data_IF_904822708526
#
_entry.id   IF_904822708526
#
_cell.length_a   1.000
_cell.length_b   1.000
_cell.length_c   1.000
_cell.angle_alpha   90.00
_cell.angle_beta   90.00
_cell.angle_gamma   90.00
#
_symmetry.space_group_name_H-M   'P 1'
#
loop_
_entity.id
_entity.type
_entity.pdbx_description
1 polymer ?
#
# COMPACT_ATOMS: atom_id res chain seq x y z
N UNK A 1 -34.19 -44.78 -28.52
CA UNK A 1 -32.82 -44.87 -27.45
C UNK A 1 -31.93 -43.25 -27.62
N UNK A 2 -32.30 -42.42 -26.17
CA UNK A 2 -31.78 -41.88 -25.73
C UNK A 2 -30.53 -41.60 -25.24
N UNK A 3 -29.48 -40.44 -26.30
CA UNK A 3 -27.95 -40.28 -26.32
C UNK A 3 -28.30 -39.58 -24.87
N UNK A 4 -28.26 -39.45 -23.75
CA UNK A 4 -27.82 -37.97 -22.79
C UNK A 4 -25.64 -38.32 -22.64
N UNK A 5 -25.52 -37.04 -22.93
CA UNK A 5 -23.60 -36.82 -23.59
C UNK A 5 -24.12 -36.04 -21.58
N UNK A 6 -23.19 -36.84 -21.32
CA UNK A 6 -22.26 -35.95 -19.54
C UNK A 6 -21.53 -34.96 -20.20
N UNK A 7 -21.68 -34.22 -20.11
CA UNK A 7 -20.98 -32.91 -20.18
C UNK A 7 -20.03 -32.80 -18.77
N UNK A 8 -18.40 -34.07 -18.42
CA UNK A 8 -17.90 -33.38 -17.69
C UNK A 8 -17.48 -31.78 -17.77
N UNK A 9 -17.92 -31.50 -16.78
CA UNK A 9 -17.24 -30.17 -16.44
C UNK A 9 -15.60 -30.18 -15.91
N UNK A 10 -14.81 -29.66 -16.34
CA UNK A 10 -13.43 -29.91 -15.82
C UNK A 10 -13.54 -28.67 -15.38
N UNK A 11 -13.86 -28.12 -14.35
CA UNK A 11 -13.77 -26.88 -13.41
C UNK A 11 -11.41 -27.09 -13.27
N UNK A 12 -11.48 -26.43 -13.71
CA UNK A 12 -10.25 -25.89 -13.87
C UNK A 12 -10.17 -25.49 -12.22
N UNK A 13 -9.75 -26.07 -11.40
CA UNK A 13 -9.39 -25.27 -9.82
C UNK A 13 -8.40 -24.22 -10.13
N UNK A 14 -8.50 -23.47 -10.18
CA UNK A 14 -7.57 -21.94 -10.44
C UNK A 14 -6.76 -22.69 -9.02
N UNK A 15 -5.47 -22.76 -9.37
CA UNK A 15 -4.15 -22.84 -8.00
C UNK A 15 -3.92 -21.85 -7.25
N UNK A 16 -5.02 -21.70 -6.25
CA UNK A 16 -5.08 -20.44 -5.66
C UNK A 16 -3.52 -20.11 -4.76
N UNK A 17 -3.35 -18.95 -4.67
CA UNK A 17 -1.48 -18.66 -4.04
C UNK A 17 -1.73 -18.96 -2.52
N UNK A 18 -0.68 -19.87 -2.18
CA UNK A 18 -0.63 -20.17 -0.85
C UNK A 18 -0.77 -19.48 0.18
N UNK A 19 -1.55 -18.92 1.30
CA UNK A 19 -1.33 -18.35 2.58
C UNK A 19 -1.23 -19.28 3.50
N UNK A 20 -0.73 -18.28 4.54
CA UNK A 20 -0.11 -19.09 5.66
C UNK A 20 -0.52 -17.12 6.57
N UNK A 21 -1.45 -18.11 7.49
CA UNK A 21 -1.62 -16.63 8.92
C UNK A 21 -0.96 -17.06 10.50
N UNK A 22 0.41 -16.52 10.70
CA UNK A 22 1.15 -17.05 11.50
C UNK A 22 0.57 -15.87 12.82
N UNK A 23 0.93 -16.40 14.29
CA UNK A 23 0.94 -15.50 15.36
C UNK A 23 2.44 -15.29 15.31
N UNK A 24 2.73 -13.90 15.65
CA UNK A 24 4.01 -13.31 16.18
C UNK A 24 4.36 -13.63 18.03
N UNK A 25 3.47 -14.54 18.11
CA UNK A 25 3.73 -14.81 19.73
C UNK A 25 3.37 -16.40 20.26
N UNK A 26 3.51 -17.35 20.73
CA UNK A 26 3.49 -18.37 21.35
C UNK A 26 1.69 -18.58 22.66
N UNK A 27 1.50 -19.69 22.47
CA UNK A 27 0.59 -20.22 23.39
C UNK A 27 0.73 -19.71 25.09
N UNK A 28 1.96 -19.68 24.88
CA UNK A 28 1.91 -18.53 26.64
C UNK A 28 2.55 -17.27 26.89
N UNK A 29 2.25 -16.38 25.51
CA UNK A 29 2.05 -15.01 24.83
C UNK A 29 3.47 -14.68 24.93
N UNK A 30 4.66 -15.87 24.91
CA UNK A 30 5.63 -14.98 24.17
C UNK A 30 6.52 -14.68 23.09
N UNK A 31 6.54 -13.44 22.70
CA UNK A 31 7.15 -13.37 21.43
C UNK A 31 7.88 -14.11 20.98
N UNK A 32 7.21 -14.77 19.79
CA UNK A 32 8.53 -15.57 18.92
C UNK A 32 9.87 -14.96 18.39
N UNK A 33 10.71 -15.64 18.06
CA UNK A 33 11.91 -15.50 17.44
C UNK A 33 11.76 -14.35 16.03
N UNK A 34 10.90 -15.33 15.49
CA UNK A 34 10.76 -13.77 13.90
C UNK A 34 9.57 -12.69 14.43
N UNK A 35 9.12 -12.77 14.82
CA UNK A 35 8.38 -11.14 15.51
C UNK A 35 9.32 -10.31 16.15
N UNK A 36 10.15 -10.89 17.24
CA UNK A 36 11.13 -9.97 18.16
C UNK A 36 12.12 -9.76 16.63
N UNK A 37 12.74 -10.36 15.46
CA UNK A 37 14.14 -9.89 14.49
C UNK A 37 13.18 -9.11 13.86
N UNK A 38 11.56 -9.46 13.33
CA UNK A 38 11.15 -8.33 13.01
C UNK A 38 11.13 -6.89 13.51
N UNK A 39 10.80 -6.80 14.31
CA UNK A 39 10.86 -5.40 15.14
C UNK A 39 12.20 -5.23 15.60
N UNK A 40 13.89 -5.83 15.72
CA UNK A 40 15.09 -5.50 16.00
C UNK A 40 15.42 -4.77 14.86
N UNK A 41 14.87 -5.71 13.29
CA UNK A 41 15.44 -5.11 12.24
C UNK A 41 14.82 -3.76 11.78
N UNK A 42 13.59 -3.53 11.67
CA UNK A 42 12.75 -2.02 11.72
C UNK A 42 13.14 -1.12 12.82
N UNK A 43 13.22 -1.27 13.54
CA UNK A 43 13.63 -0.08 14.83
C UNK A 43 14.49 -0.85 16.06
N UNK A 44 16.16 -0.89 15.91
CA UNK A 44 16.98 -1.49 17.27
C UNK A 44 16.93 -1.16 18.44
N UNK A 45 16.04 0.36 18.40
CA UNK A 45 15.63 0.83 19.88
C UNK A 45 14.30 0.20 20.59
N UNK A 46 13.38 -0.39 19.49
CA UNK A 46 11.78 -1.06 19.87
C UNK A 46 12.85 -2.11 20.84
N UNK A 47 12.13 -1.94 22.01
CA UNK A 47 12.12 -3.66 22.79
C UNK A 47 10.44 -3.76 22.51
N UNK A 48 10.58 -5.70 22.00
CA UNK A 48 9.38 -5.93 22.17
C UNK A 48 9.29 -6.62 23.50
N UNK A 49 8.11 -6.08 24.45
CA UNK A 49 7.43 -6.81 25.32
C UNK A 49 7.62 -8.70 25.48
N UNK A 50 8.75 -9.15 25.97
CA UNK A 50 8.92 -10.19 26.03
C UNK A 50 7.88 -11.17 26.03
N UNK A 51 6.39 -10.72 26.91
CA UNK A 51 5.12 -11.52 27.00
C UNK A 51 3.94 -10.62 26.96
N UNK A 52 3.25 -10.94 26.43
CA UNK A 52 1.93 -10.58 26.04
C UNK A 52 0.86 -11.54 26.20
N UNK A 53 -0.19 -10.52 27.19
CA UNK A 53 -1.46 -11.52 27.52
C UNK A 53 -2.61 -10.85 26.04
N UNK A 54 -3.14 -11.33 25.44
CA UNK A 54 -4.22 -11.34 24.75
C UNK A 54 -5.16 -10.94 25.65
N UNK A 55 -6.05 -9.87 25.00
CA UNK A 55 -6.91 -9.04 25.78
C UNK A 55 -8.50 -9.59 24.25
N UNK A 56 -9.19 -9.95 25.14
CA UNK A 56 -10.36 -10.21 24.11
C UNK A 56 -10.33 -9.51 22.86
N UNK A 57 -10.44 -7.71 23.25
CA UNK A 57 -9.99 -7.06 21.75
C UNK A 57 -9.30 -7.38 20.77
N UNK A 58 -8.35 -8.07 21.20
CA UNK A 58 -7.27 -8.75 20.45
C UNK A 58 -7.29 -9.81 19.84
N UNK A 59 -8.09 -10.96 20.67
CA UNK A 59 -8.46 -11.92 19.66
C UNK A 59 -9.68 -11.55 18.83
N UNK A 60 -10.19 -10.77 18.93
CA UNK A 60 -11.35 -10.17 18.19
C UNK A 60 -10.93 -9.72 16.80
N UNK A 61 -9.26 -8.97 16.53
CA UNK A 61 -8.73 -8.82 15.49
C UNK A 61 -8.00 -9.84 14.72
N UNK A 62 -7.86 -11.00 15.43
CA UNK A 62 -6.55 -12.25 15.18
C UNK A 62 -8.00 -12.54 14.32
N UNK A 63 -9.27 -13.27 14.56
CA UNK A 63 -10.32 -13.85 14.25
C UNK A 63 -11.03 -12.94 12.59
N UNK A 64 -10.50 -11.57 13.09
CA UNK A 64 -11.65 -10.95 11.70
C UNK A 64 -10.09 -10.95 10.57
N UNK A 65 -8.74 -10.89 10.88
CA UNK A 65 -7.63 -11.14 10.12
C UNK A 65 -8.05 -12.72 9.54
N UNK A 66 -8.03 -13.44 10.08
CA UNK A 66 -8.29 -15.06 9.87
C UNK A 66 -9.39 -15.63 8.95
N UNK A 67 -10.42 -14.34 9.31
CA UNK A 67 -11.93 -14.81 8.57
C UNK A 67 -11.90 -13.81 7.25
N UNK A 68 -10.91 -12.78 7.18
CA UNK A 68 -10.85 -12.12 5.87
C UNK A 68 -9.73 -12.18 4.92
N UNK A 69 -9.10 -13.00 5.46
CA UNK A 69 -7.69 -14.00 4.84
C UNK A 69 -7.93 -14.98 3.88
N UNK A 70 -9.17 -15.49 3.62
CA UNK A 70 -9.74 -16.42 3.06
C UNK A 70 -10.01 -15.91 1.70
N UNK A 71 -9.86 -14.86 1.47
CA UNK A 71 -10.14 -13.89 0.02
C UNK A 71 -9.35 -13.11 -0.39
N UNK A 72 -7.77 -13.08 0.49
CA UNK A 72 -7.15 -12.61 -0.07
C UNK A 72 -6.18 -12.96 -0.90
N UNK A 73 -6.03 -14.78 -1.10
CA UNK A 73 -5.52 -14.90 -2.52
C UNK A 73 -5.78 -14.53 -4.19
N UNK A 74 -7.35 -14.55 -3.86
CA UNK A 74 -8.22 -13.65 -5.13
C UNK A 74 -7.77 -12.32 -5.47
N UNK A 75 -7.78 -11.59 -4.08
CA UNK A 75 -7.59 -10.25 -4.04
C UNK A 75 -5.87 -10.37 -4.62
N UNK A 76 -5.02 -11.15 -4.20
CA UNK A 76 -3.54 -10.86 -4.04
C UNK A 76 -3.62 -11.39 -6.41
N UNK A 77 -3.96 -12.34 -6.91
CA UNK A 77 -4.33 -13.03 -8.06
C UNK A 77 -4.45 -11.36 -9.25
N UNK A 78 -5.54 -10.70 -8.90
CA UNK A 78 -6.37 -9.48 -9.69
C UNK A 78 -5.14 -8.28 -9.10
N UNK A 79 -3.81 -8.49 -8.29
CA UNK A 79 -3.35 -7.53 -8.09
C UNK A 79 -1.81 -7.86 -8.75
N UNK A 80 -1.52 -9.42 -8.53
CA UNK A 80 -0.84 -9.58 -9.63
C UNK A 80 -0.96 -9.34 -11.09
N UNK A 81 -2.01 -9.36 -11.69
CA UNK A 81 -2.58 -9.42 -12.83
C UNK A 81 -2.00 -7.94 -13.45
N UNK A 82 -1.72 -6.95 -12.57
CA UNK A 82 -1.12 -5.32 -12.91
C UNK A 82 0.41 -5.92 -13.05
N UNK A 83 0.79 -6.82 -12.32
CA UNK A 83 2.47 -6.64 -12.86
C UNK A 83 2.63 -7.92 -13.60
N UNK A 84 4.35 -7.61 -14.09
CA UNK A 84 4.85 -9.00 -14.31
C UNK A 84 5.45 -9.88 -13.42
N UNK A 85 5.42 -9.79 -11.64
CA UNK A 85 5.77 -10.47 -10.93
C UNK A 85 4.12 -10.73 -10.05
N UNK A 86 5.07 -12.13 -9.25
CA UNK A 86 3.71 -12.64 -8.39
C UNK A 86 5.04 -13.04 -7.41
N UNK A 87 4.14 -13.23 -6.20
CA UNK A 87 4.44 -14.21 -4.86
C UNK A 87 4.16 -15.60 -4.58
N UNK A 88 4.82 -16.70 -4.55
CA UNK A 88 4.45 -17.86 -4.62
C UNK A 88 3.85 -18.38 -3.33
N UNK A 89 3.91 -17.34 -2.42
CA UNK A 89 3.14 -17.48 -1.52
C UNK A 89 2.78 -16.02 -0.60
N UNK A 90 1.49 -15.53 0.01
CA UNK A 90 1.19 -14.86 0.93
C UNK A 90 1.85 -15.35 2.49
N UNK A 91 2.48 -14.83 2.88
CA UNK A 91 2.71 -14.89 4.73
C UNK A 91 2.21 -13.71 5.60
N UNK A 92 1.41 -13.92 6.53
CA UNK A 92 0.75 -13.07 7.43
C UNK A 92 1.42 -13.33 8.25
N UNK A 93 2.25 -11.94 9.26
CA UNK A 93 2.45 -12.18 10.54
C UNK A 93 1.02 -11.39 11.63
N UNK A 94 0.66 -11.76 12.76
CA UNK A 94 -0.01 -10.76 13.09
C UNK A 94 0.78 -10.51 14.41
N UNK A 95 1.27 -9.81 15.16
CA UNK A 95 2.36 -8.98 15.85
C UNK A 95 1.58 -8.15 17.22
N UNK A 96 2.29 -7.40 17.69
CA UNK A 96 2.06 -6.46 18.25
C UNK A 96 3.10 -5.46 18.82
N UNK A 97 2.88 -4.20 18.58
CA UNK A 97 4.05 -2.82 19.69
C UNK A 97 5.04 -2.72 18.37
N UNK A 98 4.62 -2.48 17.11
CA UNK A 98 5.79 -2.24 16.04
C UNK A 98 5.53 -0.73 15.70
N UNK A 99 4.45 -0.41 16.34
CA UNK A 99 3.58 1.19 15.76
C UNK A 99 3.71 1.33 14.36
N UNK A 100 3.45 0.56 13.34
CA UNK A 100 2.63 1.07 12.60
C UNK A 100 1.51 -0.47 12.25
N UNK A 101 -0.08 -0.29 11.64
CA UNK A 101 -1.57 -0.99 11.78
C UNK A 101 -0.81 -2.55 10.64
N UNK A 102 -0.45 -2.02 9.76
CA UNK A 102 0.04 -2.82 8.73
C UNK A 102 1.41 -2.65 8.17
N UNK A 103 2.53 -3.53 7.63
CA UNK A 103 3.64 -3.39 6.98
C UNK A 103 4.29 -4.53 6.39
N UNK A 104 5.05 -4.06 5.46
CA UNK A 104 5.26 -5.31 4.89
C UNK A 104 6.87 -5.55 5.64
N UNK A 105 7.53 -6.65 5.40
CA UNK A 105 8.60 -7.38 6.34
C UNK A 105 9.47 -7.97 5.07
N UNK A 106 10.59 -7.77 5.06
CA UNK A 106 11.53 -8.32 3.60
C UNK A 106 10.30 -8.39 2.28
N UNK A 107 11.07 -9.41 1.33
CA UNK A 107 9.82 -9.59 0.19
C UNK A 107 8.86 -11.01 0.57
N UNK A 108 8.27 -11.11 1.83
CA UNK A 108 8.21 -12.32 2.52
C UNK A 108 6.98 -12.08 3.05
N UNK A 109 6.77 -11.31 4.72
CA UNK A 109 5.50 -11.06 5.26
C UNK A 109 4.95 -9.76 5.27
N UNK A 110 3.03 -10.10 5.26
CA UNK A 110 2.47 -9.02 5.24
C UNK A 110 2.47 -9.05 6.80
N UNK A 111 2.74 -7.85 6.92
CA UNK A 111 2.60 -7.93 9.53
C UNK A 111 1.59 -7.31 9.74
N UNK A 112 0.74 -7.21 10.52
CA UNK A 112 -0.53 -6.60 10.99
C UNK A 112 -0.33 -6.44 12.61
N UNK A 113 -0.22 -5.14 13.01
CA UNK A 113 0.03 -4.93 14.55
C UNK A 113 -1.45 -4.68 15.11
N UNK A 114 -1.23 -5.50 16.54
CA UNK A 114 -2.82 -5.48 16.82
C UNK A 114 -2.67 -4.39 18.09
N UNK A 115 -2.02 -3.73 18.90
CA UNK A 115 -1.76 -2.17 19.25
C UNK A 115 -2.29 -1.54 18.66
N UNK A 116 -1.92 -1.33 17.78
CA UNK A 116 -2.33 -0.07 16.38
C UNK A 116 -3.41 -0.20 16.04
N UNK A 117 -3.76 -1.34 15.45
CA UNK A 117 -5.40 -1.71 15.00
C UNK A 117 -6.25 -1.32 15.92
N UNK A 118 -5.95 -1.81 17.02
CA UNK A 118 -7.09 -0.91 18.47
C UNK A 118 -6.82 0.38 18.48
N UNK A 119 -5.82 0.84 18.50
CA UNK A 119 -6.01 2.10 19.16
C UNK A 119 -5.98 3.11 18.27
N UNK A 120 -6.18 2.95 16.79
CA UNK A 120 -6.47 3.78 15.50
C UNK A 120 -7.83 3.37 15.28
N UNK A 121 -8.49 2.34 15.68
CA UNK A 121 -9.99 1.91 14.99
C UNK A 121 -10.65 1.61 15.86
N UNK A 122 -10.70 0.91 17.03
CA UNK A 122 -11.20 0.67 18.30
C UNK A 122 -11.26 -0.84 17.84
N UNK A 123 -12.77 -1.41 17.99
CA UNK A 123 -13.49 -3.10 18.39
C UNK A 123 -13.24 -2.95 16.65
N UNK A 124 -12.70 -4.47 16.62
CA UNK A 124 -12.63 -5.27 15.62
C UNK A 124 -14.02 -5.74 14.80
N UNK A 125 -15.08 -5.93 15.91
CA UNK A 125 -16.52 -6.12 15.16
C UNK A 125 -17.19 -4.75 14.28
N UNK A 126 -16.79 -3.61 14.54
CA UNK A 126 -17.13 -2.99 13.72
C UNK A 126 -17.29 -2.90 12.19
N UNK A 127 -18.22 -2.61 11.22
CA UNK A 127 -18.60 -3.09 10.19
C UNK A 127 -17.43 -2.64 9.24
N UNK A 128 -16.72 -1.65 9.57
CA UNK A 128 -15.83 -0.13 8.76
C UNK A 128 -14.58 -0.87 9.02
N UNK A 129 -14.53 -1.73 9.77
CA UNK A 129 -13.27 -2.66 10.21
C UNK A 129 -12.74 -3.72 9.23
N UNK A 130 -13.51 -4.64 8.92
CA UNK A 130 -13.87 -5.51 7.80
C UNK A 130 -13.27 -5.09 6.41
N UNK A 131 -13.95 -4.14 5.78
CA UNK A 131 -13.44 -3.44 4.87
C UNK A 131 -11.88 -2.66 5.00
N UNK A 132 -11.32 -2.38 6.12
CA UNK A 132 -10.27 -2.04 6.18
C UNK A 132 -8.94 -2.77 6.47
N UNK A 133 -9.35 -3.67 6.92
CA UNK A 133 -8.41 -4.89 6.78
C UNK A 133 -7.92 -5.25 5.14
N UNK A 134 -8.85 -5.75 4.36
CA UNK A 134 -8.87 -5.71 3.15
C UNK A 134 -7.95 -4.83 2.19
N UNK A 135 -8.29 -3.53 2.59
CA UNK A 135 -7.44 -2.33 2.17
C UNK A 135 -5.96 -2.73 2.55
N UNK A 136 -5.77 -2.78 3.63
CA UNK A 136 -4.38 -3.15 3.93
C UNK A 136 -3.54 -4.22 3.62
N UNK A 137 -4.08 -5.18 3.18
CA UNK A 137 -3.76 -6.30 2.83
C UNK A 137 -3.48 -5.32 1.24
N UNK A 138 -4.49 -5.42 0.86
CA UNK A 138 -4.23 -4.90 -0.78
C UNK A 138 -2.98 -3.93 -0.74
N UNK A 139 -2.74 -2.27 -0.05
CA UNK A 139 -2.08 -1.86 0.35
C UNK A 139 -0.59 -2.56 0.45
N UNK A 140 -0.70 -3.40 1.53
CA UNK A 140 0.77 -3.96 1.69
C UNK A 140 1.54 -4.97 0.72
N UNK A 141 0.52 -6.04 0.06
CA UNK A 141 0.66 -6.36 -0.85
C UNK A 141 1.16 -6.15 -2.49
N UNK A 142 0.71 -4.67 -2.27
CA UNK A 142 1.49 -4.07 -4.21
C UNK A 142 2.39 -3.40 -3.46
N UNK A 143 2.91 -3.22 -2.26
CA UNK A 143 4.78 -2.82 -2.15
C UNK A 143 4.97 -4.25 -2.24
N UNK A 144 4.79 -5.41 -1.91
CA UNK A 144 5.93 -6.40 -1.75
C UNK A 144 6.15 -6.57 -3.57
N UNK A 145 5.04 -6.74 -4.28
CA UNK A 145 5.23 -6.35 -5.98
C UNK A 145 6.02 -5.51 -6.53
N UNK A 146 5.98 -4.20 -6.26
CA UNK A 146 7.05 -2.82 -6.67
C UNK A 146 8.03 -3.24 -5.60
N UNK A 147 8.54 -3.99 -5.03
CA UNK A 147 9.80 -4.31 -4.31
C UNK A 147 10.62 -5.59 -4.81
N UNK A 148 9.64 -6.38 -6.37
CA UNK A 148 10.07 -7.32 -6.58
C UNK A 148 10.60 -6.32 -8.19
N UNK A 149 9.29 -5.66 -8.55
CA UNK A 149 9.40 -5.17 -9.79
C UNK A 149 11.05 -4.16 -9.77
N UNK A 150 11.21 -3.20 -9.03
CA UNK A 150 12.09 -2.67 -8.54
C UNK A 150 14.26 -3.39 -8.46
N UNK A 151 13.76 -4.94 -8.15
CA UNK A 151 15.04 -5.77 -8.92
C UNK A 151 15.30 -5.88 -10.47
N UNK A 152 13.99 -5.71 -10.97
CA UNK A 152 14.44 -6.32 -12.27
C UNK A 152 15.05 -4.47 -13.37
N UNK A 153 14.25 -3.14 -12.10
CA UNK A 153 14.27 -2.34 -13.08
C UNK A 153 14.63 -1.38 -11.52
N UNK A 154 16.44 -1.77 -11.99
CA UNK A 154 17.10 -0.57 -10.68
C UNK A 154 16.98 0.56 -11.61
N UNK A 155 16.70 1.35 -10.35
CA UNK A 155 16.70 2.82 -10.05
C UNK A 155 17.99 3.55 -9.86
N UNK A 156 18.82 4.43 -11.06
CA UNK A 156 20.43 5.37 -10.57
C UNK A 156 19.84 5.81 -9.43
N UNK A 157 21.45 6.07 -8.76
CA UNK A 157 21.65 6.35 -7.29
C UNK A 157 20.59 8.43 -7.37
N UNK A 158 19.93 8.03 -6.13
CA UNK A 158 19.12 8.59 -5.63
C UNK A 158 19.72 10.08 -5.22
N UNK A 159 19.02 11.24 -6.36
CA UNK A 159 19.15 12.34 -5.25
C UNK A 159 17.89 12.43 -4.15
N UNK A 160 17.49 13.28 -3.56
CA UNK A 160 16.37 13.75 -2.57
C UNK A 160 15.03 13.54 -3.86
N UNK A 161 15.26 14.67 -4.63
CA UNK A 161 14.10 14.16 -5.50
C UNK A 161 13.66 12.57 -6.17
N UNK A 162 14.65 12.05 -6.50
CA UNK A 162 14.39 10.72 -6.80
C UNK A 162 14.12 9.53 -6.32
N UNK A 163 14.22 9.67 -5.11
CA UNK A 163 13.84 9.19 -3.60
C UNK A 163 12.46 9.77 -3.27
N UNK A 164 12.19 11.32 -3.02
CA UNK A 164 10.65 11.75 -3.39
C UNK A 164 9.79 11.08 -4.23
N UNK A 165 10.55 11.00 -5.33
CA UNK A 165 9.21 10.76 -6.59
C UNK A 165 9.09 9.03 -6.38
N UNK A 166 10.61 8.14 -6.17
CA UNK A 166 10.44 6.58 -6.08
C UNK A 166 8.73 6.23 -4.66
N UNK A 167 9.22 6.91 -3.65
CA UNK A 167 7.97 6.73 -2.77
C UNK A 167 6.98 7.65 -3.27
N UNK A 168 6.70 8.62 -3.76
CA UNK A 168 5.27 8.91 -3.95
C UNK A 168 4.54 8.36 -5.15
N UNK A 169 5.49 7.25 -6.13
CA UNK A 169 4.66 6.17 -7.14
C UNK A 169 4.81 5.12 -5.83
N UNK A 170 5.38 4.79 -5.00
CA UNK A 170 5.53 3.21 -4.20
C UNK A 170 4.04 3.79 -3.19
N UNK A 171 4.38 4.32 -2.39
CA UNK A 171 2.99 5.00 -1.54
C UNK A 171 2.13 5.45 -2.41
N UNK A 172 2.10 5.95 -3.43
CA UNK A 172 0.75 6.20 -4.28
C UNK A 172 -0.21 4.83 -4.47
N UNK A 173 0.29 4.23 -4.93
CA UNK A 173 -0.34 2.66 -5.42
C UNK A 173 -0.61 2.27 -4.01
N UNK A 174 0.20 2.19 -2.91
CA UNK A 174 -0.36 1.39 -1.87
C UNK A 174 -2.03 2.20 -1.32
N UNK A 175 -1.11 3.47 -1.31
CA UNK A 175 -2.50 4.51 -0.83
C UNK A 175 -3.98 4.11 -1.78
N UNK A 176 -3.91 4.08 -3.46
CA UNK A 176 -4.96 3.86 -3.62
C UNK A 176 -5.96 2.61 -3.39
N UNK A 177 -5.27 1.75 -3.44
CA UNK A 177 -5.96 0.46 -2.35
C UNK A 177 -6.33 1.09 -1.16
N UNK A 178 -5.74 1.76 0.03
CA UNK A 178 -6.48 2.24 1.23
C UNK A 178 -7.32 2.88 0.68
N UNK A 179 -7.67 3.38 -0.03
CA UNK A 179 -9.19 4.62 -0.67
C UNK A 179 -10.47 3.89 0.39
N UNK A 180 -11.08 4.27 0.74
CA UNK A 180 -12.36 3.98 1.32
C UNK A 180 -13.40 5.00 0.29
N UNK A 181 -14.86 3.85 0.38
CA UNK A 181 -15.84 4.80 -1.04
C UNK A 181 -15.82 6.19 -0.69
N UNK A 182 -15.28 7.09 0.14
CA UNK A 182 -15.75 8.76 0.42
C UNK A 182 -14.69 9.18 -0.46
N UNK A 183 -13.36 8.24 -1.07
CA UNK A 183 -12.18 9.22 -1.73
C UNK A 183 -12.80 8.64 -3.11
N UNK A 184 -13.59 7.48 -3.58
CA UNK A 184 -13.29 7.00 -5.39
C UNK A 184 -14.71 7.68 -5.73
N UNK A 185 -14.43 7.56 -6.94
CA UNK A 185 -14.99 7.79 -7.76
C UNK A 185 -16.68 7.28 -8.21
N UNK A 186 -17.49 8.18 -7.98
CA UNK A 186 -19.00 7.42 -8.24
C UNK A 186 -19.75 8.08 -9.10
N UNK A 187 -19.97 6.76 -10.10
CA UNK A 187 -20.49 7.00 -11.43
C UNK A 187 -19.47 7.80 -12.45
N UNK A 188 -18.50 7.75 -11.81
CA UNK A 188 -18.15 8.63 -13.24
C UNK A 188 -17.26 9.90 -12.51
N UNK A 189 -17.39 10.56 -11.36
CA UNK A 189 -17.91 11.73 -10.52
C UNK A 189 -17.17 11.41 -9.42
N UNK A 190 -15.80 12.34 -9.69
CA UNK A 190 -14.98 12.15 -8.32
C UNK A 190 -15.90 13.26 -6.87
N UNK A 191 -15.64 12.56 -5.70
CA UNK A 191 -16.50 13.08 -4.57
C UNK A 191 -15.27 14.61 -4.03
N UNK A 192 -16.89 15.42 -3.83
CA UNK A 192 -16.31 16.60 -3.10
C UNK A 192 -15.32 17.00 -2.07
N UNK A 193 -15.14 15.58 -1.37
CA UNK A 193 -14.07 15.43 -0.91
C UNK A 193 -12.91 15.16 -1.24
N UNK A 194 -12.84 14.04 -2.58
CA UNK A 194 -11.48 14.18 -3.32
C UNK A 194 -11.03 15.37 -4.22
N UNK A 195 -11.93 16.23 -4.70
CA UNK A 195 -11.68 17.36 -5.42
C UNK A 195 -11.03 18.41 -4.39
N UNK A 196 -11.67 18.48 -3.24
CA UNK A 196 -10.98 19.56 -2.35
C UNK A 196 -9.81 19.21 -1.26
N UNK A 197 -9.85 17.87 -1.72
CA UNK A 197 -8.38 17.64 -0.99
C UNK A 197 -7.16 17.87 -2.28
N UNK A 198 -7.46 17.51 -3.53
CA UNK A 198 -6.58 17.75 -4.67
C UNK A 198 -6.64 19.43 -4.95
N UNK A 199 -7.57 20.05 -4.55
CA UNK A 199 -7.04 21.41 -5.14
C UNK A 199 -6.19 22.09 -3.98
N UNK A 200 -6.03 21.39 -2.69
CA UNK A 200 -5.21 21.71 -1.10
C UNK A 200 -3.60 21.47 -1.77
N UNK A 201 -4.03 20.04 -2.02
CA UNK A 201 -2.06 18.89 -2.40
C UNK A 201 -2.19 19.34 -3.41
N UNK A 202 -2.27 19.40 -4.49
CA UNK A 202 -1.22 20.00 -5.70
C UNK A 202 -0.43 21.08 -5.84
N UNK A 203 -0.77 21.85 -4.68
CA UNK A 203 0.49 23.34 -5.47
C UNK A 203 1.56 22.75 -4.06
N UNK A 204 1.20 22.46 -3.02
CA UNK A 204 2.12 21.87 -2.16
C UNK A 204 2.81 20.51 -2.84
N UNK A 205 2.71 19.54 -3.49
CA UNK A 205 3.14 18.29 -3.90
C UNK A 205 4.14 19.20 -4.89
N UNK A 206 3.64 20.53 -6.33
CA UNK A 206 4.55 20.85 -6.98
C UNK A 206 5.98 21.34 -6.38
N UNK A 207 5.53 22.47 -5.14
CA UNK A 207 6.19 22.96 -4.71
C UNK A 207 7.31 22.48 -3.74
N UNK A 208 7.13 21.51 -3.23
CA UNK A 208 7.69 20.51 -2.38
C UNK A 208 8.92 19.50 -3.48
N UNK A 209 8.47 18.89 -4.67
CA UNK A 209 8.96 18.59 -5.22
C UNK A 209 10.24 19.66 -6.53
N UNK A 210 9.73 20.68 -6.37
CA UNK A 210 10.69 21.63 -6.77
C UNK A 210 11.62 22.15 -5.82
N UNK A 211 11.13 21.98 -4.89
CA UNK A 211 12.23 22.59 -3.66
C UNK A 211 13.54 21.33 -3.23
N UNK A 212 13.01 20.08 -3.66
CA UNK A 212 13.93 19.32 -3.78
C UNK A 212 15.32 18.62 -4.65
N UNK A 213 14.75 19.65 -5.85
CA UNK A 213 16.04 19.57 -7.13
C UNK A 213 16.89 19.97 -6.13
N UNK A 214 17.16 21.16 -5.70
CA UNK A 214 18.81 21.37 -5.15
C UNK A 214 18.70 21.45 -3.27
N UNK A 215 17.62 20.51 -3.00
CA UNK A 215 17.87 20.85 -1.66
C UNK A 215 19.28 19.58 -1.00
N UNK A 216 19.66 20.26 0.38
CA UNK A 216 20.57 19.33 1.36
C UNK A 216 19.92 18.17 1.95
N UNK A 217 20.64 17.41 2.86
CA UNK A 217 19.93 16.81 3.73
C UNK A 217 19.22 16.79 4.69
N UNK A 218 19.58 18.00 5.18
CA UNK A 218 18.66 18.29 6.17
C UNK A 218 17.39 18.79 5.90
N UNK A 219 17.20 20.13 4.26
CA UNK A 219 16.17 20.35 4.04
C UNK A 219 15.39 19.38 3.43
N UNK A 220 15.81 18.40 2.71
CA UNK A 220 15.11 17.50 2.21
C UNK A 220 14.77 16.81 3.06
N UNK A 221 14.76 16.55 4.30
CA UNK A 221 14.20 15.94 5.47
C UNK A 221 12.74 16.95 5.96
N UNK A 222 13.10 17.92 6.12
CA UNK A 222 12.18 18.81 6.32
C UNK A 222 10.95 18.97 5.42
N UNK A 223 11.51 18.96 3.89
CA UNK A 223 10.49 19.19 3.22
C UNK A 223 9.72 17.61 3.05
N UNK A 224 10.69 16.22 3.24
CA UNK A 224 9.83 15.32 2.77
C UNK A 224 9.10 14.85 4.23
N UNK A 225 8.88 15.59 5.30
CA UNK A 225 7.97 15.64 6.24
C UNK A 225 6.85 15.57 5.54
N UNK A 226 5.71 14.39 6.31
CA UNK A 226 4.56 14.16 5.35
C UNK A 226 4.02 13.48 3.79
N UNK A 227 5.31 13.23 3.41
CA UNK A 227 5.07 12.38 2.02
C UNK A 227 4.64 11.55 2.00
N UNK A 228 4.61 10.52 2.32
CA UNK A 228 3.90 9.41 2.41
C UNK A 228 3.36 8.95 3.89
N UNK A 229 3.72 9.50 5.04
CA UNK A 229 3.41 8.77 6.73
C UNK A 229 2.85 9.81 7.14
N UNK A 230 2.12 9.83 8.37
CA UNK A 230 1.36 10.47 9.32
C UNK A 230 0.37 10.48 8.79
N UNK A 231 -1.22 11.06 8.95
CA UNK A 231 -2.57 11.52 9.15
C UNK A 231 -2.64 10.94 7.86
N UNK A 232 -3.92 10.33 7.16
CA UNK A 232 -3.85 10.20 5.91
C UNK A 232 -4.07 11.15 5.00
N UNK A 233 -5.02 12.31 5.65
CA UNK A 233 -5.37 13.87 4.65
C UNK A 233 -4.12 14.83 4.54
N UNK A 234 -2.44 14.27 5.72
CA UNK A 234 -1.80 14.78 5.11
C UNK A 234 -0.66 14.39 4.17
N UNK A 235 -0.03 13.60 3.85
CA UNK A 235 0.28 12.70 3.18
C UNK A 235 0.38 13.11 1.57
N UNK A 236 1.13 14.19 1.45
CA UNK A 236 1.09 15.19 0.51
C UNK A 236 1.47 14.57 -0.90
N UNK A 237 2.37 13.64 -0.86
CA UNK A 237 2.75 12.99 -2.18
C UNK A 237 2.05 11.75 -2.41
N UNK A 238 2.02 11.03 -1.34
CA UNK A 238 1.25 9.59 -1.65
C UNK A 238 -0.28 9.45 -2.02
N UNK A 239 -0.44 10.90 -1.04
CA UNK A 239 -2.25 10.70 -1.11
C UNK A 239 -2.36 11.56 -2.70
N UNK A 240 -1.53 12.63 -3.25
CA UNK A 240 -2.24 13.72 -4.42
C UNK A 240 -1.87 12.19 -5.69
N UNK A 241 -0.87 11.20 -5.36
CA UNK A 241 -0.68 10.05 -6.47
C UNK A 241 -1.84 9.44 -6.25
N UNK A 242 -2.00 9.15 -5.72
CA UNK A 242 -3.51 7.76 -5.25
C UNK A 242 -4.32 8.61 -5.72
N UNK A 243 -4.84 9.28 -5.62
CA UNK A 243 -6.33 10.29 -5.91
C UNK A 243 -5.94 9.87 -7.31
N UNK A 244 -4.67 11.11 -7.98
CA UNK A 244 -4.57 10.90 -9.70
C UNK A 244 -4.95 9.35 -10.24
N UNK A 245 -4.36 8.88 -9.64
CA UNK A 245 -4.89 7.22 -9.88
C UNK A 245 -6.21 7.20 -9.99
N UNK A 246 -7.22 7.29 -9.11
CA UNK A 246 -8.26 7.29 -8.74
C UNK A 246 -9.02 7.99 -10.01
N UNK A 247 -8.88 9.15 -9.98
CA UNK A 247 -8.99 10.20 -11.43
C UNK A 247 -8.47 9.33 -12.21
N UNK A 248 -7.69 9.00 -12.66
CA UNK A 248 -7.49 8.77 -14.60
C UNK A 248 -7.99 7.41 -14.91
N UNK A 249 -7.86 5.99 -13.80
CA UNK A 249 -8.43 4.93 -13.85
C UNK A 249 -9.79 4.83 -13.93
N UNK A 250 -10.51 5.48 -12.55
CA UNK A 250 -12.07 5.31 -12.35
C UNK A 250 -12.65 4.01 -12.35
N UNK A 251 -12.15 3.13 -11.98
CA UNK A 251 -12.00 1.45 -11.77
C UNK A 251 -11.51 0.72 -12.93
N UNK A 252 -11.16 1.48 -13.83
CA UNK A 252 -10.31 0.70 -15.58
C UNK A 252 -9.42 -0.02 -14.93
N UNK A 253 -9.17 -1.33 -15.20
CA UNK A 253 -8.06 -2.30 -14.86
C UNK A 253 -7.12 -2.00 -15.71
N UNK A 254 -7.14 -1.69 -16.98
CA UNK A 254 -6.51 -1.58 -17.84
C UNK A 254 -6.23 -0.62 -18.05
N UNK A 255 -6.36 0.70 -17.97
CA UNK A 255 -5.56 2.11 -17.71
C UNK A 255 -4.54 1.71 -16.13
N UNK A 256 -5.26 0.73 -15.03
CA UNK A 256 -4.47 0.99 -13.98
C UNK A 256 -2.95 -0.27 -14.76
N UNK A 257 -3.17 -0.72 -15.33
CA UNK A 257 -1.65 -1.94 -15.57
C UNK A 257 -0.69 -0.73 -16.51
N UNK A 258 -1.54 0.02 -17.46
CA UNK A 258 -0.64 1.00 -18.23
C UNK A 258 0.48 1.62 -16.94
N UNK A 259 -0.74 2.44 -16.11
CA UNK A 259 -0.06 3.26 -15.14
C UNK A 259 1.42 2.62 -13.68
N UNK A 260 1.05 1.09 -13.64
CA UNK A 260 2.33 0.38 -13.14
C UNK A 260 3.14 0.36 -14.13
N UNK A 261 3.04 -0.49 -15.62
CA UNK A 261 3.73 -0.56 -16.08
C UNK A 261 5.22 0.44 -16.17
N UNK A 262 4.76 2.06 -16.10
CA UNK A 262 5.26 3.20 -15.79
C UNK A 262 6.19 3.26 -14.81
N UNK A 263 6.23 2.47 -13.69
CA UNK A 263 7.05 2.44 -12.71
C UNK A 263 6.97 4.12 -12.10
N UNK A 264 7.95 4.59 -11.32
CA UNK A 264 8.26 6.09 -10.77
C UNK A 264 7.79 6.81 -11.83
N UNK A 265 7.93 6.72 -12.95
CA UNK A 265 7.32 7.73 -14.44
C UNK A 265 5.97 7.69 -14.33
N UNK A 266 5.25 7.20 -13.75
CA UNK A 266 3.92 7.42 -13.44
C UNK A 266 3.50 8.35 -12.66
N UNK A 267 4.40 8.73 -11.67
CA UNK A 267 4.44 10.48 -10.94
C UNK A 267 4.14 11.61 -11.90
N UNK A 268 5.47 11.57 -12.44
CA UNK A 268 5.28 12.56 -13.65
C UNK A 268 4.74 12.73 -14.53
N UNK A 269 3.97 11.27 -15.30
CA UNK A 269 2.66 11.15 -15.89
C UNK A 269 1.32 11.69 -15.60
N UNK A 270 1.07 11.46 -14.40
CA UNK A 270 -0.31 11.75 -14.17
C UNK A 270 0.22 13.83 -13.61
N UNK A 271 1.13 13.73 -13.24
CA UNK A 271 1.39 15.08 -13.07
C UNK A 271 0.81 16.32 -14.18
N UNK A 272 1.22 15.22 -15.45
CA UNK A 272 0.71 16.15 -16.81
C UNK A 272 -0.57 16.20 -16.56
N UNK A 273 -1.38 15.22 -16.39
CA UNK A 273 -2.51 15.08 -16.68
C UNK A 273 -3.35 15.88 -16.44
N UNK A 274 -3.18 16.10 -14.50
CA UNK A 274 -3.97 16.40 -13.74
C UNK A 274 -3.25 18.33 -13.59
N UNK A 275 -2.16 18.65 -13.95
CA UNK A 275 -1.83 19.77 -13.61
C UNK A 275 -1.92 20.99 -14.72
N UNK A 276 -2.48 22.47 -14.93
CA UNK A 276 -2.27 23.12 -15.39
C UNK A 276 -1.46 23.99 -15.36
N UNK A 277 -0.28 23.94 -15.64
CA UNK A 277 1.05 24.69 -15.37
C UNK A 277 1.69 24.66 -17.02
N UNK A 278 2.37 25.70 -17.46
CA UNK A 278 3.03 26.53 -18.51
C UNK A 278 4.10 25.49 -18.63
N UNK A 279 4.19 25.20 -20.13
CA UNK A 279 5.20 24.40 -20.41
C UNK A 279 6.60 24.74 -20.02
N UNK A 280 6.83 26.10 -19.68
CA UNK A 280 8.29 26.39 -18.74
C UNK A 280 7.99 26.46 -17.68
N UNK A 281 6.82 25.87 -17.18
CA UNK A 281 7.29 25.46 -15.56
C UNK A 281 8.19 25.20 -14.72
N UNK A 282 9.16 25.42 -13.52
CA UNK A 282 9.61 24.61 -12.99
C UNK A 282 9.92 23.18 -13.02
N UNK A 283 9.20 23.23 -12.58
CA UNK A 283 8.43 21.41 -12.23
C UNK A 283 8.56 20.68 -13.39
N UNK A 284 8.39 20.91 -14.53
CA UNK A 284 8.81 19.97 -16.17
C UNK A 284 10.27 19.74 -15.85
N UNK A 285 11.15 20.64 -15.65
CA UNK A 285 12.78 20.47 -14.98
C UNK A 285 12.85 19.28 -14.23
N UNK A 286 12.13 18.52 -14.02
CA UNK A 286 12.07 17.22 -12.82
C UNK A 286 12.10 16.21 -13.81
N UNK A 287 11.72 16.38 -15.22
CA UNK A 287 11.54 15.43 -16.28
C UNK A 287 12.71 14.50 -16.84
N UNK A 288 13.88 16.08 -16.72
CA UNK A 288 15.65 15.58 -17.54
C UNK A 288 16.27 14.74 -16.54
N UNK A 289 15.73 15.00 -15.20
CA UNK A 289 16.38 13.78 -13.76
C UNK A 289 15.93 12.81 -13.52
N UNK A 290 14.69 12.07 -14.32
CA UNK A 290 13.84 10.57 -13.89
C UNK A 290 14.94 9.63 -15.53
#
# INVERSE_FOLDING_TARGET
>A
MLLICFLSLVISAASQIPLTVNFGYDQNGYATKTWKNIIYDRDPAKRTDDRRILTEAYEDWIKLIRQESVNWPDSALQINALFDESLDSIRILIGDHNGNDAFTYKQLYICFDLSELQDNYGDAVKPANRDRINRFFKHEYSHQLQKRWLLKHPQPENNHLQSAILECWSEGIGNYYSLSDGWRCKNGMITEQTKSTLFEMQPVFVAKLIQLINATDQQANDITRDLSNGPFRKKWGALTVALWIELYCQGDQHKLNQLIDMGPKLVIYLARQNLQLDSNHPFWAIENSL
#
